data_IF_994642222063
#
_entry.id   IF_994642222063
#
_cell.length_a   1.000
_cell.length_b   1.000
_cell.length_c   1.000
_cell.angle_alpha   90.00
_cell.angle_beta   90.00
_cell.angle_gamma   90.00
#
_symmetry.space_group_name_H-M   'P 1'
#
loop_
_entity.id
_entity.type
_entity.pdbx_description
1 polymer ?
#
# COMPACT_ATOMS: atom_id res chain seq x y z
N UNK A 1 -20.25 7.51 6.28
CA UNK A 1 -19.42 8.21 7.41
C UNK A 1 -18.54 7.29 8.23
N UNK A 2 -17.32 7.39 7.59
CA UNK A 2 -16.06 6.02 8.55
C UNK A 2 -16.64 6.21 9.99
N UNK A 3 -16.49 4.82 10.58
CA UNK A 3 -16.60 5.26 11.74
C UNK A 3 -15.27 5.22 12.40
N UNK A 4 -15.25 6.07 13.58
CA UNK A 4 -13.64 6.69 14.42
C UNK A 4 -12.72 5.29 14.56
N UNK A 5 -13.34 4.38 15.35
CA UNK A 5 -12.73 3.18 16.46
C UNK A 5 -13.72 2.04 16.24
N UNK A 6 -12.83 0.95 16.51
CA UNK A 6 -14.18 -0.40 16.52
C UNK A 6 -14.28 -0.46 17.98
N UNK A 7 -12.86 -0.65 18.87
CA UNK A 7 -13.21 -0.60 19.92
C UNK A 7 -13.02 1.37 21.11
N UNK A 8 -14.14 1.38 21.30
CA UNK A 8 -13.93 2.65 22.53
C UNK A 8 -12.92 2.43 23.07
N UNK A 9 -12.30 3.47 23.44
CA UNK A 9 -11.31 3.85 25.01
C UNK A 9 -10.07 2.83 24.41
N UNK A 10 -9.87 2.27 23.51
CA UNK A 10 -8.14 1.95 22.70
C UNK A 10 -7.92 2.64 22.00
N UNK A 11 -6.46 2.32 22.16
CA UNK A 11 -5.52 3.39 20.92
C UNK A 11 -5.72 2.21 19.94
N UNK A 12 -6.36 2.54 18.84
CA UNK A 12 -6.02 1.60 17.54
C UNK A 12 -5.19 2.35 16.51
N UNK A 13 -4.64 1.72 15.38
CA UNK A 13 -3.73 1.94 14.44
C UNK A 13 -4.36 1.05 13.28
N UNK A 14 -4.92 2.35 12.57
CA UNK A 14 -5.23 1.24 11.38
C UNK A 14 -4.33 1.15 10.44
N UNK A 15 -4.33 -0.03 9.55
CA UNK A 15 -3.09 -0.47 8.65
C UNK A 15 -3.72 -0.59 7.19
N UNK A 16 -2.86 -0.51 6.17
CA UNK A 16 -3.72 -0.78 4.96
C UNK A 16 -2.24 -1.01 3.95
N UNK A 17 -2.10 -1.57 2.53
CA UNK A 17 -1.13 -1.86 1.46
C UNK A 17 -1.56 -1.03 0.95
N UNK A 18 -0.49 -0.71 -0.32
CA UNK A 18 -0.08 -0.44 -1.76
C UNK A 18 0.47 -0.66 -2.52
N UNK A 19 0.00 -1.50 -4.22
CA UNK A 19 1.13 -2.16 -4.60
C UNK A 19 1.10 -3.44 -4.99
N UNK A 20 0.27 -4.26 -4.21
CA UNK A 20 0.35 -5.73 -4.43
C UNK A 20 0.40 -6.69 -5.74
N UNK A 21 -0.16 -5.93 -6.27
CA UNK A 21 -0.65 -6.32 -8.01
C UNK A 21 0.08 -5.64 -8.80
N UNK A 22 1.34 -5.21 -8.62
CA UNK A 22 2.28 -4.36 -9.50
C UNK A 22 3.26 -5.17 -9.93
N UNK A 23 3.62 -5.10 -11.21
CA UNK A 23 4.72 -6.20 -11.75
C UNK A 23 6.27 -5.12 -11.31
N UNK A 24 6.38 -4.00 -10.83
CA UNK A 24 7.34 -3.42 -10.62
C UNK A 24 7.03 -2.42 -9.11
N UNK A 25 8.56 -2.18 -8.62
CA UNK A 25 8.19 -1.41 -7.35
C UNK A 25 8.10 -2.40 -6.13
N UNK A 26 8.65 -1.77 -5.05
CA UNK A 26 8.16 -2.18 -3.69
C UNK A 26 6.44 -2.17 -3.45
N UNK A 27 6.23 -2.91 -2.47
CA UNK A 27 5.11 -2.73 -1.61
C UNK A 27 4.88 -1.62 -0.43
N UNK A 28 4.19 -1.17 -0.33
CA UNK A 28 4.16 -0.16 0.60
C UNK A 28 3.30 -0.65 1.71
N UNK A 29 3.31 0.06 3.31
CA UNK A 29 2.04 0.01 4.30
C UNK A 29 2.10 0.74 4.60
N UNK A 30 0.94 1.61 5.58
CA UNK A 30 1.16 2.64 6.71
C UNK A 30 0.34 2.27 7.53
N UNK A 31 0.39 2.46 8.72
CA UNK A 31 -0.35 2.74 10.14
C UNK A 31 -0.41 3.98 10.98
N UNK A 32 -1.20 4.09 10.37
CA UNK A 32 -2.22 5.60 11.41
C UNK A 32 -2.94 5.39 12.83
N UNK A 33 -2.74 6.38 13.50
CA UNK A 33 -4.10 6.26 15.22
C UNK A 33 -3.58 7.75 14.55
N UNK A 34 -5.25 7.75 14.78
CA UNK A 34 -6.03 8.94 15.09
C UNK A 34 -6.52 9.83 16.40
N UNK A 35 -6.65 10.79 16.30
CA UNK A 35 -7.59 11.72 17.79
C UNK A 35 -8.72 11.09 17.60
N UNK A 36 -9.30 10.88 18.26
CA UNK A 36 -11.28 10.01 19.12
C UNK A 36 -11.83 11.04 18.21
N UNK A 37 -11.66 12.52 18.28
CA UNK A 37 -12.50 13.20 17.25
C UNK A 37 -12.09 13.70 16.50
N UNK A 38 -11.15 13.71 15.37
CA UNK A 38 -10.72 13.16 13.96
C UNK A 38 -12.11 13.21 13.50
N UNK A 39 -12.11 14.48 12.40
CA UNK A 39 -13.22 14.60 11.46
C UNK A 39 -12.88 15.05 10.50
N UNK A 40 -13.08 14.12 8.80
CA UNK A 40 -12.40 14.74 7.91
C UNK A 40 -13.79 13.99 6.91
N UNK A 41 -14.36 15.30 6.14
CA UNK A 41 -15.36 14.47 5.53
C UNK A 41 -14.84 13.84 3.46
N UNK A 42 -14.16 14.64 3.62
CA UNK A 42 -12.88 13.97 2.34
C UNK A 42 -12.10 12.92 2.47
N UNK A 43 -12.21 12.48 3.72
CA UNK A 43 -11.43 10.82 4.12
C UNK A 43 -12.82 9.96 3.70
N UNK A 44 -12.43 9.33 2.53
CA UNK A 44 -12.63 8.01 2.59
C UNK A 44 -11.98 6.95 1.78
N UNK A 45 -12.52 5.97 0.81
CA UNK A 45 -11.79 5.02 -0.01
C UNK A 45 -11.15 5.48 -0.77
N UNK A 46 -10.08 5.82 -1.06
CA UNK A 46 -8.67 6.48 -1.76
C UNK A 46 -9.16 6.21 -2.92
N UNK A 47 -9.66 4.95 -3.62
CA UNK A 47 -9.68 4.84 -4.95
C UNK A 47 -10.87 5.64 -5.41
N UNK A 48 -12.06 6.40 -4.63
CA UNK A 48 -12.90 7.19 -5.18
C UNK A 48 -12.49 8.60 -5.12
N UNK A 49 -11.24 9.02 -4.48
CA UNK A 49 -10.38 10.44 -4.40
C UNK A 49 -9.72 10.65 -5.93
N UNK A 50 -9.51 11.90 -5.89
CA UNK A 50 -8.75 12.02 -7.27
C UNK A 50 -7.22 12.05 -6.68
N UNK A 51 -6.28 12.11 -7.74
CA UNK A 51 -4.36 12.16 -7.39
C UNK A 51 -4.54 13.60 -6.47
N UNK A 52 -4.81 14.75 -6.52
CA UNK A 52 -4.78 15.82 -5.96
C UNK A 52 -5.77 15.50 -4.87
N UNK A 53 -6.86 15.45 -4.76
CA UNK A 53 -7.47 15.27 -3.01
C UNK A 53 -6.65 14.04 -2.31
N UNK A 54 -5.71 13.19 -2.43
CA UNK A 54 -4.87 12.13 -1.84
C UNK A 54 -4.39 12.99 -1.43
N UNK A 55 -3.17 13.44 -1.80
CA UNK A 55 -2.40 14.41 -1.52
C UNK A 55 -2.84 15.25 -0.55
N UNK A 56 -3.60 16.32 -0.45
CA UNK A 56 -4.55 17.09 0.12
C UNK A 56 -4.57 16.70 1.61
N UNK A 57 -5.41 15.04 1.00
CA UNK A 57 -5.57 14.83 2.55
C UNK A 57 -4.38 13.86 3.26
N UNK A 58 -3.17 13.60 2.74
CA UNK A 58 -2.18 13.13 2.99
C UNK A 58 -1.26 14.29 3.67
N UNK A 59 -1.30 15.59 3.75
CA UNK A 59 -0.72 16.85 4.56
C UNK A 59 -1.85 16.66 5.68
N UNK A 60 -2.64 16.71 5.91
CA UNK A 60 -4.00 16.55 6.83
C UNK A 60 -3.40 15.07 7.93
N UNK A 61 -3.65 14.04 7.45
CA UNK A 61 -3.18 12.92 8.21
C UNK A 61 -1.74 13.06 8.48
N UNK A 62 -0.72 13.85 8.07
CA UNK A 62 0.64 13.66 8.48
C UNK A 62 0.90 14.66 9.88
N UNK A 63 0.13 15.63 9.55
CA UNK A 63 -0.36 17.30 10.41
C UNK A 63 -1.09 16.43 11.67
N UNK A 64 -2.48 15.86 11.49
CA UNK A 64 -3.53 15.92 12.54
C UNK A 64 -3.27 13.97 13.41
N UNK A 65 -2.62 13.42 12.89
CA UNK A 65 -2.62 11.90 13.50
C UNK A 65 -1.64 12.08 14.44
N UNK A 66 -2.18 11.23 15.44
CA UNK A 66 -0.98 11.23 16.78
C UNK A 66 0.17 10.52 17.21
N UNK A 67 0.06 9.57 15.60
CA UNK A 67 1.35 8.96 15.29
C UNK A 67 0.79 8.03 13.94
N UNK A 68 1.86 8.10 13.30
CA UNK A 68 2.07 7.62 11.81
C UNK A 68 3.34 7.47 11.27
N UNK A 69 3.18 6.13 10.50
CA UNK A 69 4.23 5.67 9.81
C UNK A 69 4.53 4.79 8.41
N UNK A 70 4.97 4.76 7.64
CA UNK A 70 5.22 3.80 6.57
C UNK A 70 6.32 2.86 6.39
N UNK A 71 5.51 1.72 6.33
CA UNK A 71 6.94 0.31 5.96
C UNK A 71 6.72 -0.30 4.90
N UNK A 72 8.28 -0.33 4.09
CA UNK A 72 8.31 -0.61 2.75
C UNK A 72 9.41 -1.93 2.44
N UNK A 73 8.51 -2.73 1.65
CA UNK A 73 9.13 -3.98 1.39
C UNK A 73 9.51 -3.98 -0.10
N UNK A 74 11.04 -4.06 -0.56
CA UNK A 74 11.18 -3.86 -1.84
C UNK A 74 10.85 -5.58 -2.78
N UNK A 75 10.96 -5.03 -4.00
CA UNK A 75 10.95 -6.06 -5.23
C UNK A 75 11.64 -7.70 -4.61
N UNK A 76 12.88 -7.40 -4.20
CA UNK A 76 13.72 -8.61 -3.62
C UNK A 76 13.45 -9.68 -2.74
N UNK A 77 12.56 -8.74 -1.53
CA UNK A 77 11.96 -9.33 -0.67
C UNK A 77 10.71 -9.85 -1.20
N UNK A 78 9.99 -9.16 -1.54
CA UNK A 78 8.60 -9.80 -2.34
C UNK A 78 9.25 -10.83 -3.19
N UNK A 79 9.95 -11.45 -3.77
CA UNK A 79 10.46 -12.38 -5.04
C UNK A 79 10.67 -13.57 -3.70
N UNK A 80 11.66 -13.11 -2.56
CA UNK A 80 11.70 -14.42 -1.76
C UNK A 80 10.58 -15.05 -0.91
N UNK A 81 10.01 -13.88 -0.04
CA UNK A 81 8.82 -14.13 0.85
C UNK A 81 7.31 -13.99 0.44
N UNK A 82 6.88 -14.45 -1.15
CA UNK A 82 6.45 -13.87 -1.79
C UNK A 82 5.12 -12.26 -1.51
N UNK A 83 4.29 -11.94 -2.31
CA UNK A 83 3.52 -10.67 -2.16
C UNK A 83 2.72 -10.58 -0.86
N UNK A 84 2.04 -11.88 -0.36
CA UNK A 84 1.32 -11.92 0.55
C UNK A 84 2.18 -11.79 2.16
N UNK A 85 3.03 -12.75 2.30
CA UNK A 85 4.19 -12.50 3.76
C UNK A 85 4.37 -10.93 3.15
N UNK A 86 5.14 -10.55 2.12
CA UNK A 86 5.58 -9.14 1.92
C UNK A 86 4.77 -7.72 2.35
N UNK A 87 3.20 -8.24 2.31
CA UNK A 87 2.15 -6.71 2.50
C UNK A 87 2.37 -7.34 4.19
N UNK A 88 2.32 -8.39 4.64
CA UNK A 88 2.41 -8.36 6.20
C UNK A 88 3.49 -7.58 6.89
N UNK A 89 4.45 -8.08 6.52
CA UNK A 89 5.79 -7.85 6.32
C UNK A 89 6.09 -6.15 6.55
N UNK A 90 5.10 -5.25 5.02
CA UNK A 90 4.86 -4.32 5.37
C UNK A 90 4.40 -3.36 6.50
N UNK A 91 3.03 -3.82 6.68
CA UNK A 91 2.79 -3.50 7.65
C UNK A 91 3.27 -3.68 9.03
N UNK A 92 4.13 -4.80 9.63
CA UNK A 92 4.52 -4.95 10.41
C UNK A 92 5.79 -3.79 10.68
N UNK A 93 6.81 -3.39 9.66
CA UNK A 93 7.58 -2.68 9.41
C UNK A 93 6.75 -0.98 9.99
N UNK A 94 5.60 -0.69 9.35
CA UNK A 94 4.84 0.32 9.54
C UNK A 94 4.60 0.59 10.88
N UNK A 95 4.33 0.02 11.81
CA UNK A 95 3.68 -0.14 13.19
C UNK A 95 4.85 -0.56 13.98
N UNK A 96 6.02 -1.27 13.64
CA UNK A 96 7.36 -1.15 14.04
C UNK A 96 7.88 0.37 14.57
N UNK A 97 7.71 1.48 13.65
CA UNK A 97 7.91 2.82 13.71
C UNK A 97 6.86 3.72 13.83
N UNK A 98 5.77 3.05 14.44
CA UNK A 98 4.79 4.52 15.14
C UNK A 98 5.39 4.82 17.02
N UNK A 99 5.55 6.18 16.61
CA UNK A 99 5.94 6.92 18.21
C UNK A 99 4.69 6.11 19.44
N UNK A 100 3.72 6.31 19.27
CA UNK A 100 2.89 5.59 20.00
C UNK A 100 2.79 4.05 19.80
N UNK A 101 2.76 3.65 20.87
CA UNK A 101 2.59 1.62 21.16
C UNK A 101 1.16 1.49 20.29
N UNK A 102 -0.16 1.10 19.93
CA UNK A 102 -1.18 0.69 19.78
C UNK A 102 -1.55 -0.16 20.20
N UNK A 103 -2.53 -0.33 21.18
CA UNK A 103 -3.12 -1.69 21.73
C UNK A 103 -3.96 -2.28 20.91
N UNK A 104 -4.23 -2.11 19.71
CA UNK A 104 -5.00 -2.65 19.06
C UNK A 104 -5.20 -2.72 17.44
N UNK A 105 -4.71 -3.46 16.43
CA UNK A 105 -4.60 -3.05 14.89
C UNK A 105 -5.98 -3.36 14.35
N UNK A 106 -6.09 -2.74 13.59
CA UNK A 106 -7.34 -2.35 12.42
C UNK A 106 -7.01 -2.42 11.00
N UNK A 107 -7.00 -3.96 10.31
CA UNK A 107 -6.04 -4.66 9.37
C UNK A 107 -7.06 -4.45 7.91
N UNK A 108 -7.03 -3.57 7.19
CA UNK A 108 -7.61 -3.65 5.86
C UNK A 108 -7.53 -4.93 5.27
N UNK A 109 -8.45 -5.83 4.86
CA UNK A 109 -8.46 -6.89 4.41
C UNK A 109 -8.86 -8.04 4.95
N UNK A 110 -8.95 -9.47 4.83
CA UNK A 110 -9.61 -10.94 5.24
C UNK A 110 -8.18 -11.62 5.72
N UNK A 111 -7.22 -11.01 5.85
CA UNK A 111 -5.91 -12.38 6.52
C UNK A 111 -4.61 -11.18 6.99
N UNK A 112 -4.00 -11.37 8.11
CA UNK A 112 -3.07 -11.07 8.35
C UNK A 112 -2.01 -12.14 9.53
N UNK A 113 -0.62 -11.73 9.27
CA UNK A 113 -0.07 -12.94 10.35
C UNK A 113 0.31 -11.86 11.71
N UNK A 114 0.24 -12.21 12.53
CA UNK A 114 -0.22 -11.93 14.10
C UNK A 114 1.27 -11.06 14.07
N UNK A 115 1.24 -9.73 14.69
CA UNK A 115 2.27 -8.78 15.42
C UNK A 115 2.78 -8.77 16.47
N UNK A 116 3.78 -9.29 16.78
CA UNK A 116 3.76 -9.63 18.42
C UNK A 116 2.43 -10.32 19.58
N UNK A 117 2.45 -9.84 20.08
CA UNK A 117 1.47 -10.11 21.18
C UNK A 117 0.15 -8.68 20.74
N UNK A 118 0.41 -8.21 20.00
CA UNK A 118 -0.98 -7.20 19.61
C UNK A 118 -2.36 -8.15 18.94
N UNK A 119 -3.03 -7.37 19.46
CA UNK A 119 -4.40 -7.81 19.69
C UNK A 119 -4.92 -7.31 17.90
N UNK A 120 -5.20 -8.11 16.84
CA UNK A 120 -6.16 -7.25 15.18
C UNK A 120 -6.93 -7.48 15.38
N UNK A 121 -8.13 -6.76 14.28
CA UNK A 121 -9.36 -7.44 13.47
C UNK A 121 -8.94 -6.69 12.36
N UNK A 122 -9.22 -7.92 11.14
CA UNK A 122 -8.99 -7.98 9.79
C UNK A 122 -10.27 -7.46 9.62
N UNK A 123 -10.70 -6.23 8.98
CA UNK A 123 -11.62 -5.86 8.08
C UNK A 123 -11.70 -5.61 6.45
N UNK A 124 -12.45 -6.65 6.15
CA UNK A 124 -12.86 -6.12 4.55
C UNK A 124 -13.56 -5.08 4.19
N UNK A 125 -12.76 -4.31 3.06
CA UNK A 125 -12.77 -3.08 2.57
C UNK A 125 -12.85 -2.11 3.98
N UNK A 126 -11.91 -2.28 5.00
CA UNK A 126 -11.57 -1.57 6.31
C UNK A 126 -11.55 -0.08 5.49
N UNK A 127 -10.77 0.32 4.55
CA UNK A 127 -10.90 1.70 3.73
C UNK A 127 -12.43 2.19 3.78
N UNK A 128 -13.24 1.81 3.45
CA UNK A 128 -14.62 2.51 3.57
C UNK A 128 -15.33 2.27 4.76
N UNK A 129 -14.71 1.82 5.72
CA UNK A 129 -15.49 1.93 7.14
C UNK A 129 -14.83 2.80 7.94
N UNK A 130 -13.29 2.29 8.50
CA UNK A 130 -12.98 3.05 9.77
C UNK A 130 -11.67 4.11 9.20
N UNK A 131 -12.08 5.50 9.79
CA UNK A 131 -11.17 6.67 9.42
C UNK A 131 -9.69 6.19 9.68
N UNK A 132 -9.34 5.59 10.68
CA UNK A 132 -7.53 5.07 10.90
C UNK A 132 -7.56 4.08 9.95
N UNK A 133 -7.90 3.36 8.94
CA UNK A 133 -7.43 2.09 7.81
C UNK A 133 -7.67 3.29 6.69
N UNK A 134 -8.54 3.95 6.21
CA UNK A 134 -8.80 5.13 5.51
C UNK A 134 -7.58 6.11 5.11
N UNK A 135 -6.93 6.46 6.51
CA UNK A 135 -5.88 7.52 6.66
C UNK A 135 -4.94 6.59 6.23
N UNK A 136 -4.66 4.89 6.79
CA UNK A 136 -3.35 4.00 6.12
C UNK A 136 -3.52 4.60 4.72
N UNK A 137 -4.34 4.21 4.63
CA UNK A 137 -4.62 3.80 2.41
C UNK A 137 -3.93 4.71 1.89
N UNK A 138 -4.42 5.96 2.38
CA UNK A 138 -4.13 7.56 1.76
C UNK A 138 -2.14 7.68 1.79
N UNK A 139 -2.27 7.55 2.97
CA UNK A 139 -0.74 7.28 3.29
C UNK A 139 0.12 6.41 2.66
N UNK A 140 0.20 4.96 2.36
CA UNK A 140 0.31 3.92 1.77
C UNK A 140 0.50 3.85 0.43
N UNK A 141 -0.55 5.21 -0.22
CA UNK A 141 -0.63 4.95 -1.76
C UNK A 141 -0.19 6.11 -2.43
N UNK A 142 -0.28 7.50 -1.30
CA UNK A 142 0.43 8.65 -2.11
C UNK A 142 2.19 8.61 -1.65
N UNK A 143 2.83 7.61 -0.65
CA UNK A 143 4.29 7.87 -0.60
C UNK A 143 4.99 6.46 -1.67
N UNK A 144 3.59 5.68 -2.30
CA UNK A 144 4.36 4.47 -3.45
C UNK A 144 4.29 5.18 -4.64
N UNK A 145 2.89 6.44 -5.08
CA UNK A 145 3.09 7.15 -5.99
C UNK A 145 4.26 7.96 -6.23
N UNK A 146 5.00 8.18 -5.12
CA UNK A 146 6.15 9.66 -5.46
C UNK A 146 7.03 8.23 -5.75
N UNK A 147 7.13 7.29 -4.81
CA UNK A 147 8.74 6.54 -5.56
C UNK A 147 8.33 6.07 -6.38
N UNK A 148 7.33 5.61 -7.34
CA UNK A 148 7.27 5.28 -8.52
C UNK A 148 7.23 6.51 -8.97
N UNK A 149 7.23 7.65 -9.46
CA UNK A 149 7.46 9.05 -10.09
C UNK A 149 8.66 9.21 -10.02
N UNK A 150 9.59 8.95 -8.93
CA UNK A 150 10.81 8.82 -8.87
C UNK A 150 11.39 7.67 -9.49
N UNK A 151 11.58 6.48 -9.87
CA UNK A 151 11.88 5.55 -10.67
C UNK A 151 11.08 5.83 -12.17
N UNK A 152 10.14 6.48 -12.70
CA UNK A 152 10.27 6.50 -14.08
C UNK A 152 11.46 7.53 -14.38
N UNK A 153 11.93 8.70 -14.08
CA UNK A 153 13.08 9.49 -13.83
C UNK A 153 14.24 8.48 -14.66
N UNK A 154 14.06 7.38 -13.86
CA UNK A 154 15.58 6.78 -14.25
C UNK A 154 15.35 5.28 -15.85
N UNK A 155 14.25 5.46 -15.60
CA UNK A 155 13.41 4.28 -16.52
C UNK A 155 12.05 4.66 -17.31
N UNK A 156 12.06 5.94 -17.86
CA UNK A 156 11.10 6.52 -18.04
C UNK A 156 10.12 5.67 -19.52
N UNK A 157 10.82 4.31 -19.75
CA UNK A 157 10.11 3.71 -20.86
C UNK A 157 9.16 2.90 -20.71
N UNK A 158 8.94 2.88 -18.80
CA UNK A 158 8.29 1.65 -18.07
C UNK A 158 6.86 2.43 -18.21
N UNK A 159 6.58 3.74 -17.65
CA UNK A 159 5.76 4.70 -17.73
C UNK A 159 5.12 4.88 -16.46
N UNK A 160 5.72 4.50 -15.35
CA UNK A 160 5.73 4.29 -14.27
C UNK A 160 4.95 5.24 -13.61
N UNK A 161 5.32 6.59 -13.97
CA UNK A 161 4.59 8.00 -13.37
C UNK A 161 3.40 7.52 -13.72
N UNK A 162 2.66 6.74 -14.81
CA UNK A 162 1.08 6.84 -14.73
C UNK A 162 0.64 5.16 -14.83
N UNK A 163 1.15 4.08 -14.99
CA UNK A 163 0.55 3.05 -14.37
C UNK A 163 0.90 2.43 -13.25
N UNK A 164 1.67 3.18 -12.47
CA UNK A 164 2.59 2.75 -11.10
C UNK A 164 2.91 1.41 -10.58
N UNK A 165 3.28 0.71 -11.96
CA UNK A 165 4.17 -0.37 -11.62
C UNK A 165 2.77 -1.58 -12.43
N UNK A 166 1.30 -1.06 -12.65
CA UNK A 166 0.76 -2.04 -12.58
C UNK A 166 0.75 -3.19 -14.06
N UNK A 167 0.24 -3.93 -14.24
CA UNK A 167 0.23 -4.53 -15.32
C UNK A 167 -0.55 -4.55 -16.73
N UNK A 168 -0.26 -3.29 -16.81
CA UNK A 168 -0.94 -2.48 -18.08
C UNK A 168 -0.72 -3.05 -19.08
N UNK A 169 -1.19 -3.05 -20.31
CA UNK A 169 -0.86 -3.28 -22.01
C UNK A 169 0.97 -2.97 -22.07
N UNK A 170 1.03 -1.36 -21.75
CA UNK A 170 1.81 -0.40 -22.30
C UNK A 170 2.77 -0.69 -21.62
N UNK A 171 2.95 -1.27 -19.97
CA UNK A 171 4.31 -1.82 -18.99
C UNK A 171 4.86 -3.11 -19.78
N UNK A 172 3.59 -4.16 -19.92
CA UNK A 172 4.04 -5.35 -20.76
C UNK A 172 4.73 -5.21 -21.81
N UNK A 173 4.34 -4.44 -22.62
CA UNK A 173 5.09 -4.18 -24.10
C UNK A 173 6.52 -3.22 -23.88
N UNK A 174 6.46 -2.45 -22.72
CA UNK A 174 8.35 -1.87 -22.53
C UNK A 174 8.61 -3.12 -22.12
N UNK A 175 8.70 -4.14 -21.28
CA UNK A 175 9.11 -4.77 -20.52
C UNK A 175 9.75 -6.35 -21.57
N UNK A 176 8.99 -6.45 -22.59
CA UNK A 176 9.27 -7.00 -23.77
C UNK A 176 10.54 -6.30 -24.77
N UNK A 177 10.09 -5.22 -25.18
CA UNK A 177 11.05 -4.31 -25.47
C UNK A 177 12.41 -4.06 -24.79
N UNK A 178 12.14 -3.74 -23.87
CA UNK A 178 13.18 -2.98 -22.71
C UNK A 178 14.13 -3.94 -21.92
N UNK A 179 13.66 -5.27 -21.81
CA UNK A 179 13.96 -6.05 -20.45
C UNK A 179 13.38 -5.67 -19.54
N UNK A 180 13.53 -6.28 -17.96
CA UNK A 180 13.06 -6.15 -16.69
C UNK A 180 14.62 -5.15 -16.06
N UNK A 181 14.09 -4.57 -15.03
CA UNK A 181 15.13 -3.76 -14.36
C UNK A 181 15.12 -4.56 -12.62
N UNK A 182 16.23 -3.93 -11.61
CA UNK A 182 16.07 -4.69 -10.67
C UNK A 182 14.40 -4.09 -9.75
N UNK A 183 13.76 -3.23 -10.54
CA UNK A 183 12.98 -2.69 -9.17
C UNK A 183 11.25 -4.13 -9.81
N UNK A 184 11.84 -5.28 -10.88
CA UNK A 184 10.92 -5.41 -11.10
C UNK A 184 10.67 -6.68 -10.56
N UNK A 185 9.43 -7.74 -10.67
CA UNK A 185 9.53 -8.58 -9.38
C UNK A 185 9.47 -9.63 -10.25
N UNK A 186 10.73 -10.71 -10.26
CA UNK A 186 10.89 -11.71 -10.93
C UNK A 186 10.17 -12.94 -11.06
N UNK A 187 9.47 -12.86 -9.51
CA UNK A 187 8.93 -14.14 -9.63
C UNK A 187 7.09 -14.14 -10.19
N UNK A 188 6.78 -12.56 -10.13
CA UNK A 188 5.24 -12.61 -11.07
C UNK A 188 5.06 -12.62 -12.81
N UNK A 189 3.98 -13.03 -12.79
CA UNK A 189 4.00 -13.34 -14.60
C UNK A 189 4.11 -11.92 -15.28
N UNK A 190 5.63 -11.33 -15.32
CA UNK A 190 5.94 -10.26 -16.03
C UNK A 190 5.57 -9.82 -17.25
N UNK A 191 5.05 -11.18 -18.59
CA UNK A 191 4.80 -10.56 -19.57
C UNK A 191 3.20 -11.07 -20.12
N UNK A 192 2.65 -11.90 -19.34
CA UNK A 192 0.89 -12.46 -19.01
C UNK A 192 0.89 -13.67 -19.99
N UNK A 193 -0.51 -14.35 -20.04
CA UNK A 193 -0.31 -15.77 -20.46
C UNK A 193 -0.26 -15.65 -22.07
N UNK A 194 -0.56 -14.15 -22.72
CA UNK A 194 -0.87 -14.31 -24.41
C UNK A 194 0.88 -14.67 -25.17
N UNK A 195 1.95 -14.98 -24.50
CA UNK A 195 2.90 -15.83 -25.16
C UNK A 195 3.35 -16.94 -24.57
N UNK A 196 2.30 -17.80 -24.59
CA UNK A 196 2.62 -19.01 -24.33
C UNK A 196 1.92 -20.23 -25.36
N UNK A 197 1.57 -19.25 -27.05
CA UNK A 197 1.08 -19.79 -27.75
C UNK A 197 1.82 -19.25 -29.23
N UNK A 198 3.57 -19.08 -28.73
CA UNK A 198 3.85 -18.80 -29.78
C UNK A 198 5.78 -19.24 -29.60
N UNK A 199 5.14 -20.47 -28.72
CA UNK A 199 6.73 -21.09 -29.11
C UNK A 199 6.14 -22.35 -30.25
N UNK A 200 6.32 -21.89 -31.91
CA UNK A 200 6.09 -23.05 -32.43
C UNK A 200 7.41 -24.22 -32.15
N UNK A 201 6.68 -25.42 -32.00
CA UNK A 201 7.40 -27.22 -32.11
C UNK A 201 8.20 -27.34 -33.21
#
# INVERSE_FOLDING_TARGET
>A
MLLPYLNKGLIEAGCDEAGRGCLAGSVYAAAVILPVDFKNELLNDSKQLTEHQRYVLREIVEREALAWAVGVVTPEEIDEINILNASFLAMHRAVDQLKIRPQHLLIDGNRFKKYQDLPHTTVVKGDGKYLSIAAASILAKTYRDDYMNGLHKEYPFYDWNSNKGYPTKKHRAAIREYGTTPYHRMTFNLLGTDLQLEIPF
#
